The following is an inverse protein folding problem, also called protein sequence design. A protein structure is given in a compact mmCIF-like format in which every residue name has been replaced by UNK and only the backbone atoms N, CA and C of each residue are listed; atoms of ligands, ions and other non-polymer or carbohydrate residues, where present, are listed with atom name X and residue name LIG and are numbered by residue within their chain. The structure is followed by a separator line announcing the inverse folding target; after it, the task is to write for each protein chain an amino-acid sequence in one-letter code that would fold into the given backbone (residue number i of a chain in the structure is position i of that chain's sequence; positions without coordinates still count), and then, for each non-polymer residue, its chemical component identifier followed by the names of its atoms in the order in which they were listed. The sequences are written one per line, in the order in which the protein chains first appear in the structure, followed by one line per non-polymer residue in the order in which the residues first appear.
data_IF_411723395696
#
_entry.id   IF_411723395696
#
_cell.length_a   1.000
_cell.length_b   1.000
_cell.length_c   1.000
_cell.angle_alpha   90.00
_cell.angle_beta   90.00
_cell.angle_gamma   90.00
#
_symmetry.space_group_name_H-M   'P 1'
#
loop_
_entity.id
_entity.type
_entity.pdbx_description
1 polymer ?
#
# COMPACT_ATOMS: atom_id res chain seq x y z
N UNK A 1 -40.78 42.40 9.28
CA UNK A 1 -41.23 42.08 7.99
C UNK A 1 -40.52 42.66 7.03
N UNK A 2 -39.47 42.15 6.20
CA UNK A 2 -38.89 42.80 5.05
C UNK A 2 -37.53 43.65 5.47
N UNK A 3 -36.35 42.95 4.71
CA UNK A 3 -35.33 43.78 3.90
C UNK A 3 -34.04 44.30 4.75
N UNK A 4 -33.10 43.32 4.96
CA UNK A 4 -31.82 43.84 5.08
C UNK A 4 -30.95 43.27 3.81
N UNK A 5 -31.01 43.79 2.53
CA UNK A 5 -30.16 43.18 1.67
C UNK A 5 -28.80 43.66 1.53
N UNK A 6 -27.81 43.28 0.83
CA UNK A 6 -26.49 43.69 0.14
C UNK A 6 -25.65 44.48 1.00
N UNK A 7 -24.90 42.96 1.50
CA UNK A 7 -23.22 43.64 1.12
C UNK A 7 -22.23 43.04 0.30
N UNK A 8 -22.40 43.39 -0.76
CA UNK A 8 -21.64 42.61 -1.76
C UNK A 8 -20.16 42.29 -1.53
N UNK A 9 -19.75 41.25 -1.76
CA UNK A 9 -18.74 40.41 -2.25
C UNK A 9 -18.77 39.83 -3.10
N UNK A 10 -18.81 40.39 -4.75
CA UNK A 10 -17.86 39.44 -5.75
C UNK A 10 -16.71 38.51 -5.19
N UNK A 11 -17.03 37.48 -5.19
CA UNK A 11 -15.87 36.69 -5.78
C UNK A 11 -15.28 36.25 -7.29
N UNK A 12 -14.14 36.69 -7.73
CA UNK A 12 -14.14 37.11 -8.99
C UNK A 12 -13.55 35.35 -10.21
N UNK A 13 -14.02 35.31 -11.36
CA UNK A 13 -13.70 34.16 -12.06
C UNK A 13 -12.55 33.49 -12.17
N UNK A 14 -12.79 31.84 -11.93
CA UNK A 14 -11.85 30.99 -12.53
C UNK A 14 -10.66 31.37 -11.98
N UNK A 15 -10.08 30.73 -11.22
CA UNK A 15 -8.58 31.12 -11.03
C UNK A 15 -8.22 29.62 -11.21
N UNK A 16 -7.13 29.98 -12.81
CA UNK A 16 -6.55 28.57 -13.29
C UNK A 16 -6.16 27.52 -11.74
N UNK A 17 -6.28 26.63 -12.18
CA UNK A 17 -5.88 24.89 -11.98
C UNK A 17 -4.54 24.75 -11.81
N UNK A 18 -4.15 25.66 -9.91
CA UNK A 18 -2.40 25.36 -10.55
C UNK A 18 -1.62 24.35 -10.77
N UNK A 19 -1.23 23.84 -11.75
CA UNK A 19 -0.57 22.45 -12.51
C UNK A 19 0.74 22.23 -11.87
N UNK A 20 1.34 24.11 -10.82
CA UNK A 20 2.30 23.08 -10.06
C UNK A 20 1.74 22.59 -8.77
N UNK A 21 1.03 22.92 -8.58
CA UNK A 21 0.59 21.95 -6.97
C UNK A 21 0.51 20.41 -7.71
N UNK A 22 -0.32 20.42 -8.51
CA UNK A 22 -0.35 18.91 -9.37
C UNK A 22 0.92 17.90 -8.99
N UNK A 23 2.22 18.83 -9.77
CA UNK A 23 3.62 18.55 -9.94
C UNK A 23 4.00 17.61 -8.45
N UNK A 24 4.16 19.15 -7.77
CA UNK A 24 5.05 18.55 -6.66
C UNK A 24 4.47 17.25 -5.99
N UNK A 25 3.21 17.15 -5.96
CA UNK A 25 2.82 15.68 -5.25
C UNK A 25 3.10 14.34 -6.09
N UNK A 26 3.35 14.38 -7.46
CA UNK A 26 3.69 13.67 -8.56
C UNK A 26 5.33 13.19 -8.13
N UNK A 27 6.13 14.30 -7.99
CA UNK A 27 7.29 14.33 -7.82
C UNK A 27 7.69 14.21 -6.52
N UNK A 28 7.41 13.87 -5.35
CA UNK A 28 7.41 13.41 -4.20
C UNK A 28 6.86 11.95 -3.95
N UNK A 29 6.08 11.45 -4.71
CA UNK A 29 5.65 9.88 -4.75
C UNK A 29 6.62 9.25 -5.18
N UNK A 30 7.30 9.80 -6.72
CA UNK A 30 8.17 9.46 -7.50
C UNK A 30 9.95 9.16 -6.51
N UNK A 31 9.78 9.76 -6.06
CA UNK A 31 10.87 9.46 -5.24
C UNK A 31 11.34 8.50 -4.28
N UNK A 32 9.75 9.00 -3.17
CA UNK A 32 9.58 7.91 -2.11
C UNK A 32 9.80 6.16 -2.89
N UNK A 33 8.75 6.02 -3.99
CA UNK A 33 8.67 4.95 -4.61
C UNK A 33 10.36 4.43 -5.48
N UNK A 34 11.28 5.27 -5.96
CA UNK A 34 12.22 5.03 -5.88
C UNK A 34 13.36 4.49 -4.91
N UNK A 35 12.72 5.13 -3.44
CA UNK A 35 14.39 4.72 -2.34
C UNK A 35 13.24 3.19 -1.89
N UNK A 36 11.67 2.92 -2.02
CA UNK A 36 11.23 1.95 -1.57
C UNK A 36 12.09 0.67 -2.41
N UNK A 37 11.97 0.82 -4.13
CA UNK A 37 12.78 0.14 -4.48
C UNK A 37 13.89 0.13 -4.38
N UNK A 38 15.05 0.53 -3.94
CA UNK A 38 16.37 0.37 -3.10
C UNK A 38 16.64 -0.81 -2.32
N UNK A 39 15.51 -0.67 -1.43
CA UNK A 39 15.05 -1.83 -0.95
C UNK A 39 14.96 -3.15 -1.67
N UNK A 40 15.62 -4.20 -1.02
CA UNK A 40 15.21 -5.22 -2.28
C UNK A 40 14.16 -6.04 -0.89
N UNK A 41 12.79 -5.96 -2.27
CA UNK A 41 11.46 -6.27 -1.47
C UNK A 41 11.16 -7.47 -0.98
N UNK A 42 12.40 -8.52 -1.33
CA UNK A 42 12.11 -9.94 -0.79
C UNK A 42 13.48 -9.80 -0.61
N UNK A 43 14.02 -10.51 1.14
CA UNK A 43 15.40 -10.83 1.36
C UNK A 43 15.35 -12.74 1.25
N UNK A 44 15.98 -12.52 0.40
CA UNK A 44 16.27 -13.97 -0.71
C UNK A 44 17.88 -14.71 0.06
N UNK A 45 17.75 -14.13 1.54
CA UNK A 45 18.95 -14.99 2.39
C UNK A 45 18.25 -16.26 3.30
N UNK A 46 17.01 -14.50 3.87
CA UNK A 46 15.63 -15.59 4.80
C UNK A 46 14.94 -16.75 3.72
N UNK A 47 14.79 -16.51 2.53
CA UNK A 47 14.25 -17.59 1.96
C UNK A 47 14.60 -18.49 1.67
N UNK A 48 15.69 -18.49 1.34
CA UNK A 48 16.78 -19.86 0.98
C UNK A 48 17.02 -20.04 1.83
N UNK A 49 16.94 -19.56 3.26
CA UNK A 49 17.14 -20.70 4.61
C UNK A 49 15.75 -21.38 5.43
N UNK A 50 14.71 -21.01 4.28
CA UNK A 50 13.44 -21.68 4.57
C UNK A 50 13.35 -22.54 3.27
N UNK A 51 13.89 -22.06 2.48
CA UNK A 51 13.57 -23.55 1.80
C UNK A 51 15.19 -24.69 1.56
N UNK A 52 15.70 -24.43 2.48
CA UNK A 52 16.61 -25.16 2.28
C UNK A 52 17.98 -24.81 1.73
N UNK A 53 17.66 -23.71 1.08
CA UNK A 53 19.03 -23.26 -0.49
C UNK A 53 18.77 -24.31 -1.60
N UNK A 54 17.07 -24.51 -1.76
CA UNK A 54 16.31 -25.51 -3.05
C UNK A 54 15.79 -24.45 -3.79
N UNK A 55 16.70 -23.86 -4.91
CA UNK A 55 16.10 -22.69 -5.92
C UNK A 55 14.76 -23.41 -6.51
N UNK A 56 14.32 -24.46 -6.66
CA UNK A 56 13.33 -24.78 -7.24
C UNK A 56 11.99 -24.60 -6.10
N UNK A 57 12.33 -24.84 -5.27
CA UNK A 57 11.20 -24.73 -3.45
C UNK A 57 11.25 -23.43 -3.63
N UNK A 58 12.05 -22.23 -3.13
CA UNK A 58 12.40 -20.77 -3.80
C UNK A 58 11.13 -20.21 -4.37
N UNK A 59 11.40 -20.59 -5.87
CA UNK A 59 10.49 -20.04 -7.32
C UNK A 59 9.10 -21.14 -6.69
N UNK A 60 8.98 -21.71 -5.92
CA UNK A 60 7.32 -22.34 -5.89
C UNK A 60 6.94 -21.32 -4.90
N UNK A 61 7.51 -21.42 -3.58
CA UNK A 61 6.76 -20.56 -2.56
C UNK A 61 6.67 -19.12 -2.78
N UNK A 62 7.78 -18.86 -3.59
CA UNK A 62 7.03 -16.85 -4.30
C UNK A 62 5.74 -17.15 -5.41
N UNK A 63 5.53 -18.53 -5.94
CA UNK A 63 4.63 -18.18 -6.74
C UNK A 63 3.90 -18.66 -6.28
N UNK A 64 3.25 -19.03 -4.84
CA UNK A 64 2.33 -19.31 -4.17
C UNK A 64 1.84 -18.05 -3.46
N UNK A 65 2.78 -17.61 -2.92
CA UNK A 65 2.79 -16.02 -2.10
C UNK A 65 2.40 -15.13 -3.12
N UNK A 66 2.75 -14.99 -4.05
CA UNK A 66 2.21 -14.37 -5.15
C UNK A 66 0.42 -14.31 -5.30
N UNK A 67 0.51 -15.74 -5.67
CA UNK A 67 -0.86 -16.06 -5.23
C UNK A 67 -2.02 -15.60 -4.45
N UNK A 68 -1.86 -16.05 -3.21
CA UNK A 68 -2.03 -16.03 -2.05
C UNK A 68 -2.54 -14.04 -1.81
N UNK A 69 -1.17 -13.40 -2.42
CA UNK A 69 -1.46 -12.16 -2.15
C UNK A 69 -2.37 -11.59 -2.68
N UNK A 70 -2.45 -12.03 -4.44
CA UNK A 70 -3.94 -12.02 -5.25
C UNK A 70 -5.26 -12.14 -4.10
N UNK A 71 -5.93 -13.31 -3.43
CA UNK A 71 -6.51 -13.37 -3.02
C UNK A 71 -7.06 -12.27 -1.80
N UNK A 72 -5.83 -12.07 -0.84
CA UNK A 72 -5.89 -11.41 0.14
C UNK A 72 -5.89 -10.00 0.22
N UNK A 73 -5.50 -9.27 -1.51
CA UNK A 73 -6.00 -7.86 -1.51
C UNK A 73 -7.23 -7.91 -1.99
N UNK A 74 -7.67 -8.55 -3.26
CA UNK A 74 -9.42 -8.49 -2.89
C UNK A 74 -10.03 -9.12 -1.82
N UNK A 75 -10.00 -9.74 -0.94
CA UNK A 75 -10.34 -9.43 0.45
C UNK A 75 -10.40 -8.25 1.36
N UNK A 76 -9.23 -8.05 1.30
CA UNK A 76 -9.14 -6.77 2.07
C UNK A 76 -9.90 -5.65 1.79
N UNK A 77 -10.24 -5.29 -0.06
CA UNK A 77 -11.04 -3.91 -0.76
C UNK A 77 -12.50 -4.42 -0.50
N UNK A 78 -13.22 -5.91 -0.33
CA UNK A 78 -14.31 -6.23 0.29
C UNK A 78 -14.54 -6.20 1.18
N UNK A 79 -13.51 -5.96 2.46
CA UNK A 79 -13.91 -6.13 4.16
C UNK A 79 -14.84 -5.36 4.49
N UNK A 80 -15.57 -5.26 4.92
CA UNK A 80 -16.76 -4.56 5.80
C UNK A 80 -16.71 -3.46 7.29
N UNK A 81 -16.03 -5.05 7.63
CA UNK A 81 -15.66 -4.75 9.16
C UNK A 81 -14.56 -5.23 9.79
N UNK A 82 -14.17 -4.31 11.08
CA UNK A 82 -13.07 -4.72 11.60
C UNK A 82 -12.15 -6.26 11.76
N UNK A 83 -13.01 -6.49 12.30
CA UNK A 83 -12.94 -7.87 12.09
C UNK A 83 -12.49 -8.61 11.05
N UNK A 84 -13.03 -8.46 9.87
CA UNK A 84 -12.31 -8.93 8.66
C UNK A 84 -11.10 -8.32 8.09
N UNK A 85 -10.98 -7.26 8.33
CA UNK A 85 -9.99 -6.48 8.01
C UNK A 85 -8.54 -7.02 9.07
N UNK A 86 -8.83 -7.33 10.28
CA UNK A 86 -7.71 -8.10 11.35
C UNK A 86 -7.26 -8.98 11.01
N UNK A 87 -8.49 -9.91 10.35
CA UNK A 87 -7.74 -11.69 10.29
C UNK A 87 -7.39 -11.23 8.25
N UNK A 88 -7.59 -10.03 7.82
CA UNK A 88 -6.68 -10.04 6.72
C UNK A 88 -5.45 -9.77 6.65
N UNK A 89 -5.15 -8.84 7.33
CA UNK A 89 -3.95 -7.86 8.03
C UNK A 89 -3.02 -9.34 8.86
N UNK A 90 -3.66 -9.84 9.51
CA UNK A 90 -2.68 -11.29 10.08
C UNK A 90 -2.50 -12.47 9.38
N UNK A 91 -3.60 -12.36 8.63
CA UNK A 91 -2.65 -13.29 7.52
C UNK A 91 -1.59 -12.95 6.49
N UNK A 92 -1.87 -11.91 5.47
CA UNK A 92 -0.92 -11.04 4.95
C UNK A 92 0.49 -11.19 5.74
N UNK A 93 0.32 -10.43 6.78
CA UNK A 93 1.82 -10.45 7.76
C UNK A 93 2.02 -12.00 7.99
N UNK A 94 1.80 -12.70 8.16
CA UNK A 94 2.32 -14.22 8.18
C UNK A 94 2.90 -14.90 6.83
N UNK A 95 2.22 -14.38 5.79
CA UNK A 95 2.47 -15.03 4.56
C UNK A 95 3.65 -14.23 4.32
N UNK A 96 3.86 -12.72 4.32
CA UNK A 96 4.76 -11.85 4.19
C UNK A 96 6.13 -12.17 4.99
N UNK A 97 5.87 -12.38 6.26
CA UNK A 97 7.24 -12.82 7.22
C UNK A 97 7.83 -14.15 6.99
N UNK A 98 6.77 -14.95 5.91
CA UNK A 98 7.56 -16.64 5.56
C UNK A 98 8.03 -16.50 4.38
N UNK A 99 8.47 -15.37 3.48
CA UNK A 99 9.01 -15.60 2.53
C UNK A 99 9.81 -14.88 2.36
N UNK A 100 10.01 -13.48 3.70
CA UNK A 100 10.76 -12.10 3.62
C UNK A 100 10.56 -11.21 2.96
N UNK A 101 9.71 -10.75 2.68
CA UNK A 101 9.04 -9.80 2.59
C UNK A 101 8.36 -8.93 3.85
N UNK A 102 9.79 -8.32 4.30
CA UNK A 102 9.64 -8.14 5.78
C UNK A 102 8.85 -6.35 5.80
N UNK A 103 8.86 -5.48 4.88
CA UNK A 103 8.15 -4.25 4.61
C UNK A 103 6.89 -4.43 4.86
N UNK A 104 5.84 -5.77 3.72
CA UNK A 104 4.81 -5.77 3.87
C UNK A 104 4.22 -6.36 5.66
N UNK A 105 5.01 -7.46 5.77
CA UNK A 105 5.24 -7.68 7.29
C UNK A 105 4.82 -6.95 8.18
N UNK A 106 5.46 -5.32 8.49
CA UNK A 106 5.81 -4.86 9.32
C UNK A 106 4.31 -3.50 8.92
N UNK A 107 4.08 -3.24 7.64
CA UNK A 107 2.68 -2.65 7.12
C UNK A 107 1.58 -3.02 7.77
N UNK A 108 1.44 -4.55 7.79
CA UNK A 108 0.28 -5.23 8.11
C UNK A 108 0.16 -5.23 9.72
N UNK A 109 1.41 -5.25 10.19
CA UNK A 109 1.42 -5.41 11.41
C UNK A 109 0.87 -4.27 12.61
N UNK A 110 1.45 -2.96 11.68
CA UNK A 110 1.00 -1.61 12.20
C UNK A 110 -0.46 -1.24 11.73
N UNK A 111 -0.90 -2.28 10.72
CA UNK A 111 -2.45 -1.92 10.49
C UNK A 111 -3.66 -2.89 11.21
N UNK A 112 -3.10 -4.24 11.47
CA UNK A 112 -3.74 -5.28 12.55
C UNK A 112 -4.24 -4.83 13.76
#
# INVERSE_FOLDING_TARGET
MAGWALWKTKRPPMLRSCRMAQRASAAETSHDLSLLRATRPIDLVHLARQCLGDEGLEQEILRLFKTTMGVYQARLAAATTPEELKMCLHSIKGAASGVGAWTIADIAKALE
#
